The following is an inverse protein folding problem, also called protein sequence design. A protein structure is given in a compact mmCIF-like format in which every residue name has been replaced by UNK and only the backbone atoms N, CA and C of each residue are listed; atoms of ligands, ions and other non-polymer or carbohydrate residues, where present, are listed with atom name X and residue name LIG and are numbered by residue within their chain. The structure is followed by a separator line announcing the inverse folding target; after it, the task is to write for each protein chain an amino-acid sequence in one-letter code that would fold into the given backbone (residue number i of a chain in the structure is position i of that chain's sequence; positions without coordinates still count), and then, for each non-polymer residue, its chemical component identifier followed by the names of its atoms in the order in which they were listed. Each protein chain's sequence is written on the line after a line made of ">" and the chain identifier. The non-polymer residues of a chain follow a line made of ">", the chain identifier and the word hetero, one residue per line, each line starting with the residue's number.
data_IF_058801677551
#
_entry.id   IF_058801677551
#
_cell.length_a   1.000
_cell.length_b   1.000
_cell.length_c   1.000
_cell.angle_alpha   90.00
_cell.angle_beta   90.00
_cell.angle_gamma   90.00
#
_symmetry.space_group_name_H-M   'P 1'
#
loop_
_entity.id
_entity.type
_entity.pdbx_description
1 polymer ?
#
# COMPACT_ATOMS: atom_id res chain seq x y z
N UNK A 1 14.06 -19.82 -6.36
CA UNK A 1 13.85 -18.54 -5.37
C UNK A 1 13.68 -17.16 -6.40
N UNK A 2 14.72 -16.97 -7.13
CA UNK A 2 14.89 -15.93 -8.04
C UNK A 2 13.74 -15.81 -8.85
N UNK A 3 13.00 -16.69 -9.73
CA UNK A 3 12.39 -16.32 -10.75
C UNK A 3 10.57 -16.00 -10.21
N UNK A 4 10.25 -16.14 -8.96
CA UNK A 4 8.68 -15.67 -8.37
C UNK A 4 8.84 -14.15 -7.90
N UNK A 5 10.31 -13.92 -7.33
CA UNK A 5 10.75 -12.65 -6.62
C UNK A 5 10.54 -12.03 -7.74
N UNK A 6 11.12 -12.64 -8.95
CA UNK A 6 11.40 -11.56 -10.45
C UNK A 6 9.94 -11.55 -11.20
N UNK A 7 9.64 -12.04 -11.26
CA UNK A 7 7.88 -12.06 -11.41
C UNK A 7 7.24 -10.88 -10.72
N UNK A 8 7.25 -10.74 -9.58
CA UNK A 8 6.66 -9.33 -9.11
C UNK A 8 7.20 -8.49 -8.96
N UNK A 9 8.68 -8.55 -9.56
CA UNK A 9 9.14 -6.98 -9.79
C UNK A 9 9.17 -6.81 -11.27
N UNK A 10 8.45 -7.77 -11.89
CA UNK A 10 7.73 -7.41 -13.68
C UNK A 10 6.29 -6.92 -13.63
N UNK A 11 5.40 -7.62 -12.55
CA UNK A 11 4.53 -6.96 -12.31
C UNK A 11 4.36 -5.59 -12.00
N UNK A 12 4.98 -5.11 -10.76
CA UNK A 12 5.12 -4.11 -10.42
C UNK A 12 5.64 -3.04 -11.18
N UNK A 13 6.59 -3.21 -12.50
CA UNK A 13 6.81 -2.73 -13.74
C UNK A 13 6.35 -2.61 -14.32
N UNK A 14 5.05 -3.34 -15.11
CA UNK A 14 4.38 -3.17 -15.46
C UNK A 14 3.06 -2.64 -15.12
N UNK A 15 2.71 -2.28 -14.16
CA UNK A 15 2.13 -1.63 -13.09
C UNK A 15 1.93 0.07 -13.63
N UNK A 16 4.05 0.22 -13.62
CA UNK A 16 4.06 1.71 -13.61
C UNK A 16 3.96 2.22 -15.21
N UNK A 17 4.08 0.96 -15.97
CA UNK A 17 3.71 1.77 -17.48
C UNK A 17 2.36 1.72 -18.11
N UNK A 18 1.23 1.70 -17.01
CA UNK A 18 0.14 0.94 -17.52
C UNK A 18 -0.55 0.20 -17.93
N UNK A 19 0.07 -0.98 -17.98
CA UNK A 19 -0.05 -2.41 -18.26
C UNK A 19 -0.75 -2.97 -17.60
N UNK A 20 -2.17 -2.95 -16.75
CA UNK A 20 -2.82 -3.58 -16.34
C UNK A 20 -3.03 -4.75 -15.99
N UNK A 21 -3.74 -4.87 -17.39
CA UNK A 21 -3.79 -6.64 -18.29
C UNK A 21 -2.92 -7.55 -17.72
N UNK A 22 -1.30 -7.01 -18.10
CA UNK A 22 0.09 -7.04 -18.40
C UNK A 22 0.31 -7.83 -16.94
N UNK A 23 0.07 -7.53 -15.87
CA UNK A 23 0.26 -6.99 -14.53
C UNK A 23 -0.68 -8.19 -14.09
N UNK A 24 -1.65 -7.86 -14.18
CA UNK A 24 -2.56 -9.20 -13.52
C UNK A 24 -2.18 -10.64 -14.05
N UNK A 25 -2.04 -10.83 -15.03
CA UNK A 25 -1.49 -12.12 -15.53
C UNK A 25 -0.18 -12.55 -15.00
N UNK A 26 0.38 -11.20 -14.57
CA UNK A 26 1.60 -11.73 -13.86
C UNK A 26 1.76 -12.04 -12.80
N UNK A 27 0.67 -11.59 -11.83
CA UNK A 27 0.45 -11.43 -10.62
C UNK A 27 -0.50 -12.78 -10.27
N UNK A 28 -1.15 -13.48 -11.24
CA UNK A 28 -2.04 -14.57 -11.41
C UNK A 28 -0.65 -16.15 -11.66
N UNK A 29 0.04 -15.71 -12.45
CA UNK A 29 1.32 -16.46 -12.63
C UNK A 29 2.11 -16.31 -11.26
N UNK A 30 2.41 -15.72 -10.36
CA UNK A 30 2.95 -15.66 -9.30
C UNK A 30 2.25 -16.73 -8.36
N UNK A 31 0.99 -16.34 -8.10
CA UNK A 31 0.04 -17.24 -7.08
C UNK A 31 0.11 -18.44 -7.82
N UNK A 32 -0.32 -18.79 -9.29
CA UNK A 32 0.12 -20.38 -9.42
C UNK A 32 1.18 -21.36 -8.99
N UNK A 33 2.20 -20.47 -9.49
CA UNK A 33 3.44 -21.29 -9.38
C UNK A 33 3.85 -21.12 -7.55
N UNK A 34 3.20 -20.34 -6.22
CA UNK A 34 3.62 -20.53 -5.31
C UNK A 34 2.38 -21.06 -4.55
N UNK A 35 1.28 -22.32 -5.23
CA UNK A 35 0.62 -22.81 -4.06
C UNK A 35 0.97 -23.77 -3.54
N UNK A 36 1.91 -24.26 -3.82
CA UNK A 36 2.22 -25.80 -2.87
C UNK A 36 3.71 -25.51 -2.39
N UNK A 37 4.51 -24.23 -2.35
CA UNK A 37 5.27 -24.40 -1.23
C UNK A 37 4.86 -22.85 -0.68
N UNK A 38 5.43 -23.90 0.95
CA UNK A 38 5.27 -22.57 2.47
C UNK A 38 6.64 -21.35 1.94
N UNK A 39 7.73 -22.10 1.50
CA UNK A 39 9.06 -21.17 0.82
C UNK A 39 7.99 -20.13 -0.16
N UNK A 40 7.26 -20.13 -0.87
CA UNK A 40 6.56 -18.77 -1.87
C UNK A 40 5.58 -17.94 -1.14
N UNK A 41 5.03 -18.36 0.15
CA UNK A 41 3.61 -17.77 0.98
C UNK A 41 4.20 -16.47 0.73
N UNK A 42 5.10 -15.87 1.28
CA UNK A 42 5.35 -14.42 0.76
C UNK A 42 5.27 -13.63 -0.17
N UNK A 43 5.56 -14.35 -1.13
CA UNK A 43 5.16 -13.64 -2.72
C UNK A 43 3.89 -13.76 -3.10
N UNK A 44 3.11 -14.61 -2.34
CA UNK A 44 1.77 -15.30 -2.61
C UNK A 44 0.98 -13.52 -2.05
N UNK A 45 0.82 -13.37 -0.71
CA UNK A 45 0.94 -12.16 0.14
C UNK A 45 1.45 -11.04 -0.62
N UNK A 46 2.46 -10.59 -1.55
CA UNK A 46 2.65 -9.78 -2.50
C UNK A 46 1.64 -9.59 -3.73
N UNK A 47 1.89 -10.92 -4.00
CA UNK A 47 0.81 -11.06 -5.51
C UNK A 47 -0.70 -10.51 -5.05
N UNK A 48 -0.90 -10.90 -4.25
CA UNK A 48 -2.66 -10.67 -3.95
C UNK A 48 -2.73 -9.54 -3.68
N UNK A 49 -1.86 -8.23 -2.76
CA UNK A 49 -1.73 -6.97 -2.31
C UNK A 49 -1.89 -6.21 -3.23
N UNK A 50 -0.92 -6.83 -4.92
CA UNK A 50 -0.86 -6.10 -5.77
C UNK A 50 -2.09 -5.92 -6.60
N UNK A 51 -2.88 -7.33 -6.74
CA UNK A 51 -4.06 -7.25 -7.23
C UNK A 51 -4.98 -6.82 -6.53
N UNK A 52 -5.19 -6.66 -5.51
CA UNK A 52 -5.65 -5.59 -4.68
C UNK A 52 -6.04 -3.89 -5.29
N UNK A 53 -4.08 -3.54 -4.69
CA UNK A 53 -3.94 -1.82 -5.57
C UNK A 53 -4.70 -2.26 -7.17
N UNK A 54 -4.78 -2.69 -7.78
CA UNK A 54 -4.94 -2.83 -9.26
C UNK A 54 -6.35 -2.68 -9.54
N UNK A 55 -7.78 -3.20 -8.73
CA UNK A 55 -9.08 -3.32 -8.31
C UNK A 55 -9.19 -1.84 -8.03
N UNK A 56 -8.60 -1.80 -6.87
CA UNK A 56 -8.32 -0.29 -6.27
C UNK A 56 -8.56 0.80 -7.45
N UNK A 57 -7.22 1.05 -8.06
CA UNK A 57 -7.45 1.52 -9.22
C UNK A 57 -8.52 2.17 -10.00
N UNK A 58 -9.35 0.54 -10.19
CA UNK A 58 -10.31 0.37 -11.25
C UNK A 58 -11.46 1.14 -10.72
N UNK A 59 -11.63 1.60 -9.40
CA UNK A 59 -12.64 1.71 -8.61
C UNK A 59 -13.44 0.48 -7.97
N UNK A 60 -13.10 -0.60 -8.78
CA UNK A 60 -13.41 -1.99 -8.15
C UNK A 60 -13.09 -2.67 -6.56
N UNK A 61 -13.68 -1.69 -5.65
CA UNK A 61 -13.37 -1.84 -4.15
C UNK A 61 -13.78 -3.00 -4.08
N UNK A 62 -14.81 -4.18 -3.94
CA UNK A 62 -15.26 -5.54 -3.83
C UNK A 62 -14.09 -6.55 -4.29
N UNK A 63 -13.52 -6.40 -5.04
CA UNK A 63 -12.61 -7.32 -5.54
C UNK A 63 -11.34 -6.87 -4.72
N UNK A 64 -10.85 -5.55 -4.84
CA UNK A 64 -9.85 -4.82 -4.10
C UNK A 64 -9.71 -5.06 -2.91
N UNK A 65 -11.10 -5.55 -1.95
CA UNK A 65 -11.00 -5.34 -0.68
C UNK A 65 -10.69 -7.04 -0.52
N UNK A 66 -11.58 -7.64 -0.99
CA UNK A 66 -11.41 -9.37 -1.03
C UNK A 66 -9.75 -9.74 -1.27
N UNK A 67 -8.96 -8.88 -2.47
CA UNK A 67 -7.60 -9.52 -2.32
C UNK A 67 -6.28 -8.75 -1.58
N UNK A 68 -7.18 -8.18 -0.73
CA UNK A 68 -6.11 -7.34 0.38
C UNK A 68 -6.74 -7.95 1.52
N UNK A 69 -7.72 -8.27 1.49
CA UNK A 69 -7.87 -9.44 2.80
C UNK A 69 -7.08 -10.61 2.87
N UNK A 70 -7.09 -11.29 1.48
CA UNK A 70 -5.98 -12.44 1.19
C UNK A 70 -4.72 -12.22 1.53
N UNK A 71 -4.23 -11.03 1.42
CA UNK A 71 -2.73 -10.29 1.74
C UNK A 71 -2.57 -10.56 3.06
N UNK A 72 -3.97 -9.70 4.13
CA UNK A 72 -3.16 -9.37 4.86
C UNK A 72 -3.09 -10.81 6.06
N UNK A 73 -3.84 -11.69 5.38
CA UNK A 73 -3.89 -13.12 6.24
C UNK A 73 -2.68 -13.66 6.22
N UNK A 74 -1.98 -13.54 5.28
CA UNK A 74 -1.09 -14.17 5.01
C UNK A 74 0.63 -13.45 5.59
N UNK A 75 0.37 -12.20 5.37
CA UNK A 75 0.88 -11.16 6.54
C UNK A 75 1.14 -11.79 7.65
N UNK A 76 0.12 -11.78 8.00
CA UNK A 76 -0.08 -12.25 10.03
C UNK A 76 0.45 -13.35 10.10
N UNK A 77 0.24 -14.72 9.75
CA UNK A 77 0.53 -15.89 9.52
C UNK A 77 2.07 -15.59 9.36
N UNK A 78 3.06 -14.57 8.66
CA UNK A 78 4.45 -14.63 8.51
C UNK A 78 5.16 -13.61 9.57
N UNK A 79 4.09 -12.58 10.58
CA UNK A 79 3.93 -11.75 11.01
C UNK A 79 5.05 -10.55 10.63
N UNK A 80 4.31 -10.05 8.87
CA UNK A 80 5.27 -8.91 7.86
C UNK A 80 4.29 -7.91 8.42
N UNK A 81 4.63 -7.07 9.35
CA UNK A 81 4.30 -6.27 9.88
C UNK A 81 4.58 -4.87 8.05
N UNK A 82 5.20 -4.76 7.60
CA UNK A 82 5.42 -3.92 6.72
C UNK A 82 4.25 -4.03 5.60
N UNK A 83 4.31 -5.34 5.65
CA UNK A 83 2.94 -6.08 4.57
C UNK A 83 1.87 -5.81 5.12
N UNK A 84 1.17 -5.96 6.20
CA UNK A 84 0.24 -5.29 7.28
C UNK A 84 -0.38 -4.04 6.99
N UNK A 85 1.21 -3.09 7.45
CA UNK A 85 1.25 -1.76 7.24
C UNK A 85 0.48 -1.34 5.70
N UNK A 86 1.39 -1.86 4.55
CA UNK A 86 0.56 -1.45 3.23
C UNK A 86 -0.91 -2.06 3.03
N UNK A 87 -1.27 -2.93 3.44
CA UNK A 87 -2.69 -3.77 3.24
C UNK A 87 -3.37 -2.62 4.09
N UNK A 88 -3.45 -2.00 4.99
CA UNK A 88 -4.05 -0.90 5.77
C UNK A 88 -4.30 0.64 4.92
N UNK A 89 -3.01 0.61 4.47
CA UNK A 89 -2.85 2.25 3.82
C UNK A 89 -3.61 1.63 2.58
N UNK A 90 -3.58 0.66 1.89
CA UNK A 90 -4.20 0.44 0.69
C UNK A 90 -6.09 0.79 0.95
N UNK A 91 -7.02 0.11 2.35
CA UNK A 91 -7.67 -0.09 2.54
C UNK A 91 -8.46 1.49 3.01
N UNK A 92 -7.50 2.57 3.61
CA UNK A 92 -7.54 3.81 3.80
C UNK A 92 -7.74 4.70 2.82
N UNK A 93 -7.02 4.05 1.87
CA UNK A 93 -7.58 4.85 0.59
C UNK A 93 -8.19 4.84 -0.15
N UNK A 94 -8.80 3.31 -0.39
CA UNK A 94 -10.47 2.73 -0.86
C UNK A 94 -11.69 3.93 -0.36
N UNK A 95 -10.99 3.59 1.16
CA UNK A 95 -12.69 4.37 2.18
C UNK A 95 -12.16 5.80 1.45
N UNK A 96 -11.07 6.28 1.57
CA UNK A 96 -11.20 7.67 1.41
C UNK A 96 -11.89 8.07 0.19
N UNK A 97 -11.60 7.04 -1.16
CA UNK A 97 -11.97 6.96 -2.41
C UNK A 97 -13.97 7.38 -2.28
N UNK A 98 -13.97 6.23 -1.04
CA UNK A 98 -15.36 5.98 -1.38
C UNK A 98 -16.27 7.24 -0.18
N UNK A 99 -15.59 8.61 0.23
CA UNK A 99 -15.79 9.75 1.05
C UNK A 99 -15.94 8.43 2.75
N UNK A 100 -15.69 7.48 3.14
CA UNK A 100 -15.73 7.49 4.02
C UNK A 100 -14.73 7.71 4.78
N UNK A 101 -14.53 9.01 5.18
CA UNK A 101 -13.29 9.59 6.00
C UNK A 101 -13.39 9.18 7.69
N UNK A 102 -13.46 8.75 7.98
CA UNK A 102 -13.66 7.83 9.19
C UNK A 102 -12.96 6.26 9.03
N UNK A 103 -13.45 5.59 8.54
CA UNK A 103 -13.08 4.97 7.57
C UNK A 103 -11.48 5.00 7.26
N UNK A 104 -11.06 5.61 6.67
CA UNK A 104 -10.02 6.09 5.92
C UNK A 104 -9.18 6.72 7.05
N UNK A 105 -9.06 7.12 8.01
CA UNK A 105 -8.62 7.64 9.12
C UNK A 105 -8.11 6.53 9.72
N UNK A 106 -9.04 5.49 10.55
CA UNK A 106 -8.73 4.27 11.02
C UNK A 106 -7.89 3.36 10.63
N UNK A 107 -8.00 2.85 9.32
CA UNK A 107 -7.06 2.74 8.97
C UNK A 107 -5.43 2.85 8.14
N UNK A 108 -5.89 4.39 7.66
CA UNK A 108 -4.24 4.95 8.01
C UNK A 108 -3.75 4.92 9.43
N UNK A 109 -4.43 5.46 10.61
CA UNK A 109 -3.72 5.05 11.67
C UNK A 109 -3.14 3.61 12.04
N UNK A 110 -4.04 2.50 11.75
CA UNK A 110 -3.57 1.30 11.99
C UNK A 110 -2.45 0.81 10.83
N UNK A 111 -1.90 1.24 9.73
CA UNK A 111 -1.29 1.01 8.73
C UNK A 111 -0.07 2.05 10.12
N UNK A 112 0.25 3.04 10.47
CA UNK A 112 1.05 3.80 11.31
C UNK A 112 1.47 2.56 12.38
N UNK A 113 0.82 1.76 13.02
CA UNK A 113 0.78 1.15 14.45
C UNK A 113 1.82 0.62 14.00
N UNK A 114 1.65 -0.52 12.76
CA UNK A 114 2.57 -1.55 12.66
C UNK A 114 4.49 -0.61 11.94
N UNK A 115 4.52 0.48 12.23
CA UNK A 115 5.66 0.90 10.96
C UNK A 115 6.75 1.03 12.28
N UNK A 116 8.34 0.66 12.02
CA UNK A 116 9.21 1.48 12.80
C UNK A 116 9.37 2.50 12.14
N UNK A 117 9.09 4.14 13.29
CA UNK A 117 9.19 5.39 12.88
C UNK A 117 11.12 5.67 12.43
N UNK A 118 11.97 4.71 13.29
CA UNK A 118 13.81 5.10 12.37
C UNK A 118 13.60 4.00 11.24
N UNK A 119 13.03 3.29 10.19
CA UNK A 119 13.50 1.92 9.70
C UNK A 119 12.32 2.56 8.29
N UNK A 120 11.11 3.17 8.76
CA UNK A 120 10.44 3.12 7.73
C UNK A 120 9.41 4.62 7.35
N UNK A 121 10.34 5.38 7.49
CA UNK A 121 10.51 6.71 7.37
C UNK A 121 9.49 7.19 5.89
N UNK A 122 9.63 6.50 4.92
CA UNK A 122 8.96 6.82 3.42
C UNK A 122 7.94 6.28 3.98
N UNK A 123 7.83 5.42 4.29
CA UNK A 123 6.13 4.60 4.48
C UNK A 123 5.59 5.43 5.08
N UNK A 124 5.99 6.12 6.64
CA UNK A 124 4.89 7.25 7.37
C UNK A 124 5.20 8.29 6.87
N UNK A 125 6.12 8.91 5.94
CA UNK A 125 5.55 10.39 5.10
C UNK A 125 4.53 10.04 4.72
N UNK A 126 4.47 9.18 3.45
CA UNK A 126 2.98 8.86 2.66
C UNK A 126 2.07 8.84 3.46
N UNK A 127 1.68 7.97 4.75
CA UNK A 127 0.63 8.00 5.52
C UNK A 127 0.17 9.53 5.97
N UNK A 128 1.36 9.90 6.70
CA UNK A 128 1.36 11.83 7.24
C UNK A 128 0.35 12.12 5.84
N UNK A 129 0.97 12.64 4.20
CA UNK A 129 0.55 13.13 3.13
C UNK A 129 -1.16 12.37 3.10
N UNK A 130 -1.04 10.96 3.33
CA UNK A 130 -2.44 10.79 3.46
C UNK A 130 -3.66 10.89 4.17
N UNK A 131 -3.34 11.55 5.77
CA UNK A 131 -4.13 12.08 6.70
C UNK A 131 -4.38 13.36 6.54
N UNK A 132 -3.17 13.92 5.86
CA UNK A 132 -3.54 15.66 5.84
C UNK A 132 -4.09 15.83 4.94
N UNK A 133 -4.60 15.05 3.19
CA UNK A 133 -5.53 14.67 2.60
C UNK A 133 -6.68 14.56 2.77
N UNK A 134 -6.94 13.92 3.72
CA UNK A 134 -8.16 13.62 4.91
C UNK A 134 -8.96 14.52 5.76
N UNK A 135 -7.91 15.14 6.18
CA UNK A 135 -8.04 16.87 7.13
C UNK A 135 -8.39 17.68 6.25
N UNK A 136 -7.45 17.70 5.07
CA UNK A 136 -7.89 19.19 3.76
C UNK A 136 -9.50 19.06 3.16
N UNK A 137 -9.70 17.81 2.71
CA UNK A 137 -11.34 17.76 2.55
C UNK A 137 -11.85 18.02 3.58
N UNK A 138 -12.00 17.65 4.80
CA UNK A 138 -13.01 18.45 6.24
C UNK A 138 -13.04 19.73 6.27
N UNK A 139 -12.26 20.52 5.62
CA UNK A 139 -12.02 21.85 5.71
C UNK A 139 -10.72 21.98 7.18
N UNK A 140 -10.24 21.17 7.72
CA UNK A 140 -9.48 20.87 8.92
C UNK A 140 -7.92 21.29 8.13
N UNK A 141 -7.91 22.61 7.61
CA UNK A 141 -6.35 23.23 6.78
C UNK A 141 -5.67 23.27 7.87
N UNK A 142 -5.14 23.82 9.13
CA UNK A 142 -4.10 23.32 10.01
C UNK A 142 -3.91 22.43 10.66
N UNK A 143 -4.55 21.72 10.65
CA UNK A 143 -4.02 19.64 10.97
C UNK A 143 -4.03 19.45 9.68
N UNK A 144 -4.38 19.54 8.80
CA UNK A 144 -3.73 18.91 7.05
C UNK A 144 -1.99 19.53 6.98
N UNK A 145 -1.99 20.90 7.28
CA UNK A 145 -0.93 21.55 7.19
C UNK A 145 0.09 21.00 7.94
N UNK A 146 0.19 20.80 9.45
CA UNK A 146 0.71 19.76 10.41
C UNK A 146 1.34 18.80 9.52
N UNK A 147 -0.15 17.78 9.15
CA UNK A 147 0.54 16.34 8.42
C UNK A 147 1.66 16.36 7.32
N UNK A 148 1.41 17.38 6.12
CA UNK A 148 2.60 17.64 5.32
C UNK A 148 3.69 17.88 5.58
N UNK A 149 4.03 19.27 6.67
CA UNK A 149 5.15 19.77 7.11
C UNK A 149 5.59 18.24 8.08
N UNK A 150 5.14 17.60 8.58
CA UNK A 150 5.61 16.27 8.77
C UNK A 150 6.14 15.23 8.43
N UNK A 151 5.22 15.06 6.86
CA UNK A 151 5.78 13.95 5.46
C UNK A 151 7.22 14.68 4.81
N UNK A 152 7.27 16.28 4.99
CA UNK A 152 8.23 17.01 4.79
C UNK A 152 9.77 16.90 4.97
N UNK A 153 9.46 16.92 5.96
CA UNK A 153 10.88 16.17 7.03
C UNK A 153 10.88 14.74 7.19
N UNK A 154 10.33 14.07 6.67
CA UNK A 154 10.78 12.78 6.62
C UNK A 154 11.65 12.50 5.63
N UNK A 155 10.82 12.79 4.26
CA UNK A 155 11.37 13.15 2.94
C UNK A 155 12.93 13.54 3.00
N UNK A 156 13.05 15.08 3.72
CA UNK A 156 14.00 15.75 3.41
C UNK A 156 15.30 14.83 4.05
N UNK A 157 15.12 13.90 5.53
CA UNK A 157 15.69 13.22 6.07
C UNK A 157 16.62 12.08 5.45
N UNK A 158 15.59 11.88 4.17
CA UNK A 158 15.97 10.06 3.16
C UNK A 158 16.20 10.99 2.21
N UNK A 159 16.29 12.08 1.88
CA UNK A 159 16.81 12.93 0.88
C UNK A 159 16.05 12.31 -0.74
N UNK A 160 15.14 12.02 -0.64
CA UNK A 160 13.88 11.77 -1.27
C UNK A 160 13.05 12.95 -2.20
N UNK A 161 13.87 13.77 -3.23
CA UNK A 161 13.32 14.72 -3.66
C UNK A 161 12.58 14.55 -4.57
N UNK A 162 11.87 13.71 -4.85
CA UNK A 162 10.67 13.78 -5.87
C UNK A 162 9.34 13.44 -4.49
N UNK A 163 9.58 13.07 -3.86
CA UNK A 163 8.25 12.95 -2.61
C UNK A 163 8.65 14.08 -1.94
N UNK A 164 9.66 14.98 -1.76
CA UNK A 164 9.88 16.62 -1.57
C UNK A 164 8.82 17.30 -1.94
N UNK A 165 8.65 17.10 -3.64
CA UNK A 165 7.68 17.72 -4.62
C UNK A 165 6.37 17.33 -4.27
N UNK A 166 5.84 16.13 -4.32
CA UNK A 166 4.59 15.58 -4.03
C UNK A 166 3.98 16.36 -2.71
N UNK A 167 4.88 17.03 -1.53
CA UNK A 167 4.19 16.97 -0.11
C UNK A 167 4.02 18.54 0.20
#
# INVERSE_FOLDING_TARGET
>A
MRFIEFLLHIGEFSVSQGEFETALHIYERVLKESIEDKDFESFSAYAYLSKGDLYSRQADWENSISYISKASELFEKQRDLKGLARSENLLGTIYGDKGDINQAQYHFEQSLSYLDPKKDETMIGMLEINLGILNNIQGNYDIALSYYQRALIKFEQIQDMRRIAEA
#
